data_IF_449622456191
#
_entry.id   IF_449622456191
#
_cell.length_a   1.000
_cell.length_b   1.000
_cell.length_c   1.000
_cell.angle_alpha   90.00
_cell.angle_beta   90.00
_cell.angle_gamma   90.00
#
_symmetry.space_group_name_H-M   'P 1'
#
loop_
_entity.id
_entity.type
_entity.pdbx_description
1 polymer ?
#
# COMPACT_ATOMS: atom_id res chain seq x y z
N UNK A 1 -38.41 -38.12 -28.26
CA UNK A 1 -36.91 -38.50 -29.06
C UNK A 1 -36.04 -37.56 -28.20
N UNK A 2 -35.28 -38.02 -27.36
CA UNK A 2 -33.67 -37.07 -26.84
C UNK A 2 -33.75 -35.78 -25.98
N UNK A 3 -33.90 -36.00 -24.97
CA UNK A 3 -32.71 -35.90 -23.99
C UNK A 3 -33.27 -35.60 -22.38
N UNK A 4 -32.73 -36.93 -21.62
CA UNK A 4 -33.04 -37.09 -20.28
C UNK A 4 -31.61 -38.15 -19.74
N UNK A 5 -30.08 -37.51 -19.96
CA UNK A 5 -28.97 -38.13 -19.89
C UNK A 5 -28.32 -36.90 -19.55
N UNK A 6 -28.28 -36.57 -18.36
CA UNK A 6 -27.33 -35.65 -17.27
C UNK A 6 -27.87 -35.21 -16.01
N UNK A 7 -28.14 -35.88 -15.19
CA UNK A 7 -28.05 -35.97 -13.72
C UNK A 7 -26.87 -36.88 -12.97
N UNK A 8 -25.72 -35.82 -13.25
CA UNK A 8 -24.90 -36.26 -12.36
C UNK A 8 -23.83 -34.84 -11.96
N UNK A 9 -24.33 -34.06 -11.49
CA UNK A 9 -23.50 -33.01 -10.78
C UNK A 9 -22.33 -33.48 -9.81
N UNK A 10 -21.27 -34.00 -10.05
CA UNK A 10 -20.65 -34.42 -9.24
C UNK A 10 -20.52 -32.95 -8.60
N UNK A 11 -20.80 -32.42 -7.12
CA UNK A 11 -20.92 -31.79 -5.96
C UNK A 11 -19.07 -31.95 -5.52
N UNK A 12 -18.52 -30.78 -5.68
CA UNK A 12 -17.20 -30.61 -4.89
C UNK A 12 -16.91 -31.23 -3.46
N UNK A 13 -17.69 -32.31 -3.10
CA UNK A 13 -17.58 -32.87 -1.62
C UNK A 13 -16.82 -34.10 -2.06
N UNK A 14 -16.79 -34.55 -3.33
CA UNK A 14 -15.89 -36.18 -3.83
C UNK A 14 -14.61 -35.71 -4.33
N UNK A 15 -13.87 -34.57 -4.36
CA UNK A 15 -12.51 -33.90 -4.36
C UNK A 15 -11.57 -33.96 -2.96
N UNK A 16 -11.88 -34.28 -2.03
CA UNK A 16 -11.49 -34.17 -0.75
C UNK A 16 -11.51 -35.20 0.02
N UNK A 17 -12.46 -36.17 -0.07
CA UNK A 17 -12.26 -37.03 0.78
C UNK A 17 -10.91 -38.01 0.67
N UNK A 18 -10.03 -38.04 0.27
CA UNK A 18 -8.56 -38.71 0.57
C UNK A 18 -7.39 -37.94 0.69
N UNK A 19 -7.46 -36.36 0.45
CA UNK A 19 -6.29 -35.70 0.58
C UNK A 19 -6.34 -35.28 1.71
N UNK A 20 -4.97 -35.51 2.56
CA UNK A 20 -4.31 -35.40 4.01
C UNK A 20 -4.18 -33.80 3.86
N UNK A 21 -4.45 -32.52 4.21
CA UNK A 21 -4.43 -31.37 4.00
C UNK A 21 -3.24 -30.96 5.41
N UNK A 22 -3.34 -31.69 6.50
CA UNK A 22 -2.47 -31.87 7.75
C UNK A 22 -1.37 -32.18 7.01
N UNK A 23 -1.32 -33.60 6.59
CA UNK A 23 0.01 -34.11 6.18
C UNK A 23 0.59 -32.86 4.91
N UNK A 24 -0.03 -31.97 4.28
CA UNK A 24 0.55 -31.53 3.11
C UNK A 24 0.81 -30.43 3.81
N UNK A 25 0.44 -29.52 4.87
CA UNK A 25 0.62 -28.19 5.82
C UNK A 25 1.98 -28.76 6.45
N UNK A 26 2.13 -30.00 7.37
CA UNK A 26 3.18 -30.25 7.85
C UNK A 26 4.34 -30.40 6.90
N UNK A 27 4.17 -30.77 5.65
CA UNK A 27 5.35 -30.99 4.33
C UNK A 27 6.03 -29.85 3.50
N UNK A 28 4.57 -28.61 3.50
CA UNK A 28 5.15 -27.31 2.85
C UNK A 28 5.73 -26.80 4.13
N UNK A 29 5.74 -26.49 5.43
CA UNK A 29 6.44 -26.23 7.13
C UNK A 29 7.57 -26.73 6.71
N UNK A 30 7.97 -27.94 6.61
CA UNK A 30 9.21 -28.78 6.42
C UNK A 30 10.05 -27.65 5.21
N UNK A 31 9.53 -28.10 4.10
CA UNK A 31 10.15 -27.49 3.28
C UNK A 31 10.38 -25.94 3.30
N UNK A 32 9.89 -25.20 3.68
CA UNK A 32 9.92 -23.41 3.90
C UNK A 32 11.19 -23.64 5.04
N UNK A 33 11.37 -24.67 6.03
CA UNK A 33 12.59 -24.80 6.76
C UNK A 33 13.98 -25.06 6.55
N UNK A 34 13.58 -26.13 5.26
CA UNK A 34 14.38 -26.60 4.44
C UNK A 34 15.72 -25.69 3.55
N UNK A 35 14.49 -24.42 3.23
CA UNK A 35 14.62 -23.53 2.37
C UNK A 35 15.52 -22.60 2.96
N UNK A 36 15.08 -22.22 3.91
CA UNK A 36 15.65 -21.37 4.95
C UNK A 36 16.89 -21.59 5.42
N UNK A 37 17.20 -23.05 5.61
CA UNK A 37 18.71 -23.55 6.47
C UNK A 37 19.59 -23.72 4.99
N UNK A 38 19.16 -23.44 3.79
CA UNK A 38 20.02 -23.63 2.25
C UNK A 38 20.43 -22.63 2.02
N UNK A 39 19.66 -20.98 2.43
CA UNK A 39 19.78 -20.27 2.32
C UNK A 39 20.73 -19.42 3.22
N UNK A 40 20.52 -19.55 4.38
CA UNK A 40 21.44 -19.01 5.27
C UNK A 40 22.78 -19.83 4.87
N UNK A 41 22.96 -21.43 4.90
CA UNK A 41 24.44 -21.64 4.27
C UNK A 41 24.82 -20.91 2.95
N UNK A 42 23.96 -20.51 1.99
CA UNK A 42 24.38 -20.00 1.20
C UNK A 42 24.93 -18.45 1.16
N UNK A 43 24.64 -17.87 2.03
CA UNK A 43 24.70 -16.25 1.96
C UNK A 43 25.67 -16.52 3.41
N UNK A 44 26.05 -17.39 4.08
CA UNK A 44 27.18 -17.37 4.79
C UNK A 44 28.30 -17.60 3.84
N UNK A 45 28.12 -18.96 2.81
CA UNK A 45 29.08 -18.97 1.79
C UNK A 45 29.55 -17.91 1.09
N UNK A 46 28.50 -16.83 0.74
CA UNK A 46 28.58 -15.97 -0.04
C UNK A 46 29.55 -14.83 0.69
N UNK A 47 29.37 -14.49 1.72
CA UNK A 47 30.14 -13.79 2.83
C UNK A 47 31.59 -14.27 3.03
N UNK A 48 31.62 -15.67 3.55
CA UNK A 48 33.46 -16.07 3.30
C UNK A 48 33.78 -16.10 1.83
N UNK A 49 33.18 -15.95 0.87
CA UNK A 49 33.93 -15.28 -0.36
C UNK A 49 34.11 -13.92 -0.67
N UNK A 50 33.47 -13.40 0.52
CA UNK A 50 34.03 -12.08 0.22
C UNK A 50 35.38 -11.72 0.99
N UNK A 51 35.81 -12.07 2.34
CA UNK A 51 36.13 -12.57 3.40
C UNK A 51 37.94 -12.72 2.76
N UNK A 52 37.62 -13.43 1.82
CA UNK A 52 39.29 -14.48 1.11
C UNK A 52 39.90 -13.53 -0.04
N UNK A 53 40.06 -12.29 0.33
CA UNK A 53 40.18 -11.50 -0.45
C UNK A 53 42.01 -11.68 -1.66
N UNK A 54 42.52 -12.76 -0.84
CA UNK A 54 43.89 -12.81 -1.45
C UNK A 54 44.03 -13.61 -2.32
N UNK A 55 45.00 -13.90 -3.28
CA UNK A 55 45.58 -14.73 -4.46
C UNK A 55 44.44 -15.05 -5.35
N UNK A 56 44.61 -14.31 -6.48
CA UNK A 56 44.44 -14.50 -7.88
C UNK A 56 45.39 -15.69 -8.65
N UNK A 57 44.87 -16.82 -8.74
CA UNK A 57 45.37 -17.72 -9.74
C UNK A 57 44.30 -18.59 -11.23
N UNK A 58 44.97 -18.75 -12.44
CA UNK A 58 44.35 -18.49 -13.69
C UNK A 58 43.60 -19.79 -13.77
N UNK A 59 42.07 -20.51 -13.51
CA UNK A 59 41.44 -21.38 -14.39
C UNK A 59 40.22 -20.97 -14.07
N UNK A 60 39.29 -20.64 -15.18
CA UNK A 60 37.63 -20.70 -15.14
C UNK A 60 37.12 -19.96 -14.41
N UNK A 61 36.24 -19.08 -14.81
CA UNK A 61 34.88 -18.32 -14.21
C UNK A 61 36.43 -17.65 -12.98
N UNK A 62 35.97 -15.97 -13.18
CA UNK A 62 36.66 -15.15 -12.13
C UNK A 62 35.82 -15.50 -10.99
N UNK A 63 36.34 -15.87 -9.68
CA UNK A 63 35.29 -15.78 -8.46
C UNK A 63 34.20 -14.74 -7.72
N UNK A 64 34.23 -13.61 -9.23
CA UNK A 64 33.15 -12.97 -8.96
C UNK A 64 32.25 -13.03 -9.87
N UNK A 65 32.48 -13.63 -10.93
CA UNK A 65 31.33 -14.13 -12.27
C UNK A 65 30.63 -15.69 -11.58
N UNK A 66 31.63 -16.56 -10.61
CA UNK A 66 30.54 -17.33 -9.60
C UNK A 66 29.60 -17.22 -8.73
N UNK A 67 30.47 -15.97 -7.99
CA UNK A 67 29.59 -14.87 -6.82
C UNK A 67 28.27 -14.58 -7.83
N UNK A 68 28.57 -13.60 -9.15
CA UNK A 68 27.46 -13.34 -9.56
C UNK A 68 26.45 -14.22 -10.18
N UNK A 69 26.88 -15.51 -10.63
CA UNK A 69 26.01 -16.54 -10.87
C UNK A 69 25.35 -17.03 -9.85
N UNK A 70 26.00 -17.34 -8.55
CA UNK A 70 25.22 -17.93 -7.30
C UNK A 70 24.20 -17.17 -6.81
N UNK A 71 24.55 -15.94 -6.69
CA UNK A 71 23.58 -14.57 -6.23
C UNK A 71 22.09 -14.81 -7.47
N UNK A 72 22.21 -14.60 -8.58
CA UNK A 72 21.48 -14.30 -9.45
C UNK A 72 20.76 -15.58 -10.01
N UNK A 73 21.36 -16.76 -10.06
CA UNK A 73 20.31 -17.94 -10.80
C UNK A 73 20.31 -18.66 -9.81
N UNK A 74 21.09 -19.13 -8.12
CA UNK A 74 20.57 -20.12 -7.17
C UNK A 74 20.02 -19.07 -6.37
N UNK A 75 20.50 -18.44 -5.26
CA UNK A 75 19.88 -17.80 -4.34
C UNK A 75 18.69 -17.07 -4.37
N UNK A 76 18.52 -16.07 -5.69
CA UNK A 76 17.27 -15.58 -5.96
C UNK A 76 16.30 -16.51 -6.31
N UNK A 77 16.04 -17.54 -7.00
CA UNK A 77 15.31 -18.38 -7.32
C UNK A 77 14.83 -18.98 -6.06
N UNK A 78 15.63 -19.50 -5.63
CA UNK A 78 15.36 -20.19 -4.11
C UNK A 78 14.66 -18.86 -2.94
N UNK A 79 15.15 -17.88 -3.18
CA UNK A 79 14.42 -16.63 -2.25
C UNK A 79 12.85 -16.58 -2.73
N UNK A 80 12.67 -16.55 -4.25
CA UNK A 80 11.24 -16.16 -5.04
C UNK A 80 10.00 -17.41 -4.44
N UNK A 81 11.05 -18.57 -4.45
CA UNK A 81 10.56 -20.27 -4.22
C UNK A 81 9.84 -19.90 -2.88
N UNK A 82 10.64 -20.17 -1.90
CA UNK A 82 11.03 -19.74 -0.61
C UNK A 82 9.39 -19.40 -0.22
N UNK A 83 9.41 -17.59 -0.89
CA UNK A 83 7.98 -16.96 -0.74
C UNK A 83 6.82 -17.35 -1.26
N UNK A 84 7.25 -17.87 -2.75
CA UNK A 84 5.86 -18.38 -3.44
C UNK A 84 5.45 -19.39 -2.46
N UNK A 85 6.16 -20.37 -1.68
CA UNK A 85 5.90 -21.51 -0.90
C UNK A 85 4.76 -20.43 0.40
N UNK A 86 5.62 -19.71 0.75
CA UNK A 86 5.01 -18.77 1.99
C UNK A 86 3.52 -18.36 1.80
N UNK A 87 3.46 -17.78 0.00
CA UNK A 87 2.33 -17.24 -0.28
C UNK A 87 1.08 -18.55 -0.41
N UNK A 88 1.17 -19.45 -0.73
CA UNK A 88 0.32 -20.70 -0.82
C UNK A 88 -0.36 -20.50 0.40
N UNK A 89 -1.51 -20.47 0.35
CA UNK A 89 -2.25 -20.70 1.40
C UNK A 89 -3.04 -21.94 1.52
N UNK A 90 -2.64 -22.94 2.17
CA UNK A 90 -3.07 -24.20 2.49
C UNK A 90 -4.21 -23.85 3.13
N UNK A 91 -5.82 -24.65 3.15
CA UNK A 91 -6.61 -24.05 4.16
C UNK A 91 -6.16 -24.81 5.43
N UNK A 92 -6.73 -23.74 6.31
CA UNK A 92 -6.26 -24.49 8.05
C UNK A 92 -7.22 -25.02 8.58
N UNK A 93 -7.09 -25.97 9.37
CA UNK A 93 -8.10 -26.80 9.77
C UNK A 93 -7.97 -26.24 11.18
N UNK A 94 -8.84 -25.26 11.80
CA UNK A 94 -9.12 -24.91 12.87
C UNK A 94 -10.19 -25.58 13.35
N UNK A 95 -9.64 -26.48 14.53
CA UNK A 95 -10.83 -27.01 15.88
C UNK A 95 -11.71 -28.36 15.29
N UNK A 96 -12.04 -29.32 15.80
CA UNK A 96 -12.86 -30.04 15.99
C UNK A 96 -13.93 -29.06 16.29
N UNK A 97 -15.32 -28.49 15.40
CA UNK A 97 -16.15 -28.32 15.95
C UNK A 97 -17.24 -27.94 14.07
N UNK A 98 -17.94 -28.20 14.42
CA UNK A 98 -18.78 -27.80 12.98
C UNK A 98 -18.24 -26.90 12.36
N UNK A 99 -18.02 -27.54 11.05
CA UNK A 99 -17.55 -26.46 10.10
C UNK A 99 -18.52 -26.00 9.24
N UNK A 100 -18.87 -24.44 9.37
CA UNK A 100 -19.14 -23.32 8.64
C UNK A 100 -18.04 -22.56 8.25
N UNK A 101 -16.87 -23.43 7.21
CA UNK A 101 -15.88 -22.44 6.65
C UNK A 101 -16.84 -21.44 6.18
N UNK A 102 -16.91 -19.77 6.13
CA UNK A 102 -17.70 -18.71 5.98
C UNK A 102 -17.29 -18.68 4.58
N UNK A 103 -17.70 -19.66 3.51
CA UNK A 103 -17.03 -19.47 2.03
C UNK A 103 -17.74 -18.13 1.57
N UNK A 104 -17.11 -17.17 1.27
CA UNK A 104 -17.20 -15.85 0.74
C UNK A 104 -17.43 -16.30 -0.61
N UNK A 105 -19.24 -16.77 -1.11
CA UNK A 105 -19.93 -17.53 -2.12
C UNK A 105 -19.46 -17.24 -3.63
N UNK A 106 -18.87 -16.57 -3.69
CA UNK A 106 -17.72 -15.51 -5.16
C UNK A 106 -16.83 -16.09 -5.51
N UNK A 107 -15.69 -16.05 -4.61
CA UNK A 107 -14.26 -16.43 -4.32
C UNK A 107 -14.28 -17.48 -5.19
N UNK A 108 -14.85 -19.18 -4.98
CA UNK A 108 -14.83 -20.45 -5.56
C UNK A 108 -15.03 -20.51 -7.08
N UNK A 109 -15.94 -19.36 -7.85
CA UNK A 109 -16.11 -19.76 -8.80
C UNK A 109 -14.92 -19.46 -9.20
N UNK A 110 -13.66 -18.80 -9.29
CA UNK A 110 -12.74 -18.20 -9.96
C UNK A 110 -11.85 -19.46 -10.23
N UNK A 111 -11.23 -20.00 -11.20
CA UNK A 111 -10.47 -20.82 -11.52
C UNK A 111 -8.82 -20.52 -11.37
N UNK A 112 -8.44 -19.18 -11.69
CA UNK A 112 -7.51 -18.72 -11.72
C UNK A 112 -7.12 -18.55 -10.51
N UNK A 113 -5.82 -18.86 -9.83
CA UNK A 113 -4.99 -18.91 -8.67
C UNK A 113 -4.94 -17.42 -8.50
N UNK A 114 -4.27 -16.38 -9.63
CA UNK A 114 -3.99 -14.96 -9.21
C UNK A 114 -5.56 -14.21 -9.03
N UNK A 115 -6.46 -14.47 -9.75
CA UNK A 115 -7.58 -13.71 -9.61
C UNK A 115 -8.30 -14.25 -7.76
N UNK A 116 -8.64 -15.69 -7.65
CA UNK A 116 -8.38 -15.84 -6.02
C UNK A 116 -7.55 -15.11 -4.89
N UNK A 117 -6.43 -15.13 -5.05
CA UNK A 117 -5.30 -14.17 -4.35
C UNK A 117 -5.71 -12.73 -4.37
N UNK A 118 -6.10 -12.26 -5.65
CA UNK A 118 -6.63 -10.81 -5.64
C UNK A 118 -7.67 -10.43 -4.78
N UNK A 119 -8.56 -11.43 -4.95
CA UNK A 119 -10.16 -10.91 -4.41
C UNK A 119 -10.32 -11.45 -2.72
N UNK A 120 -9.62 -12.65 -2.61
CA UNK A 120 -9.56 -13.03 -0.81
C UNK A 120 -9.51 -11.77 -0.14
N UNK A 121 -10.01 -11.27 0.84
CA UNK A 121 -9.63 -10.23 1.84
C UNK A 121 -8.31 -10.81 2.91
N UNK A 122 -7.64 -9.79 2.89
CA UNK A 122 -6.22 -9.81 3.61
C UNK A 122 -6.26 -9.26 4.80
N UNK A 123 -5.69 -10.11 5.20
CA UNK A 123 -5.71 -10.19 7.04
C UNK A 123 -4.90 -9.04 7.97
N UNK A 124 -5.01 -8.43 8.26
CA UNK A 124 -3.44 -7.34 9.47
C UNK A 124 -2.50 -8.30 10.58
N UNK A 125 -1.33 -7.89 9.77
CA UNK A 125 -0.18 -8.40 10.47
C UNK A 125 -0.32 -8.54 11.82
N UNK A 126 -0.48 -7.25 12.42
CA UNK A 126 -0.55 -6.74 13.65
C UNK A 126 -2.04 -6.42 14.11
N UNK A 127 -2.33 -6.76 15.01
CA UNK A 127 -3.55 -6.53 15.80
C UNK A 127 -4.82 -6.73 14.95
N UNK A 128 -6.44 -6.40 15.60
CA UNK A 128 -7.00 -6.79 15.30
C UNK A 128 -8.49 -5.53 14.07
N UNK A 129 -7.11 -4.44 13.89
CA UNK A 129 -7.81 -2.97 13.20
C UNK A 129 -6.85 -2.36 12.36
N UNK A 130 -6.83 -1.84 11.47
CA UNK A 130 -5.55 -1.18 10.23
C UNK A 130 -6.39 0.01 10.47
N UNK A 131 -4.97 1.07 9.76
CA UNK A 131 -5.61 2.43 9.52
C UNK A 131 -6.91 2.63 9.08
N UNK A 132 -7.77 2.14 8.23
CA UNK A 132 -8.91 2.08 7.81
C UNK A 132 -10.27 2.13 8.97
N UNK A 133 -9.78 1.78 9.93
CA UNK A 133 -10.70 1.38 10.98
C UNK A 133 -11.42 -0.27 10.39
N UNK A 134 -10.63 -0.88 9.71
CA UNK A 134 -11.08 -2.41 9.53
C UNK A 134 -9.89 -3.56 10.19
N UNK A 135 -10.81 -4.75 10.16
CA UNK A 135 -9.83 -5.75 10.53
C UNK A 135 -9.22 -6.34 9.69
N UNK A 136 -9.91 -6.13 8.05
CA UNK A 136 -9.19 -6.71 6.83
C UNK A 136 -9.26 -5.47 5.61
N UNK A 137 -8.37 -6.22 4.99
CA UNK A 137 -8.50 -4.85 3.62
C UNK A 137 -9.43 -5.85 2.43
N UNK A 138 -10.56 -5.69 1.60
CA UNK A 138 -10.96 -6.49 0.88
C UNK A 138 -10.47 -5.61 -1.04
N UNK A 139 -10.02 -6.63 -1.87
CA UNK A 139 -10.04 -5.66 -3.20
C UNK A 139 -11.02 -5.37 -3.61
N UNK A 140 -11.18 -4.23 -4.33
CA UNK A 140 -11.88 -3.80 -5.42
C UNK A 140 -12.37 -4.81 -6.54
N UNK A 141 -13.40 -5.43 -6.76
CA UNK A 141 -14.36 -5.85 -7.87
C UNK A 141 -15.59 -5.75 -7.36
N UNK A 142 -16.46 -5.69 -8.85
CA UNK A 142 -18.18 -5.15 -8.56
C UNK A 142 -18.60 -6.44 -7.73
N UNK A 143 -17.69 -7.93 -7.04
CA UNK A 143 -18.79 -8.80 -5.98
C UNK A 143 -18.85 -8.45 -4.62
N UNK A 144 -17.71 -7.36 -4.62
CA UNK A 144 -17.75 -6.93 -3.43
C UNK A 144 -19.33 -5.64 -2.49
N UNK A 145 -19.48 -5.04 -3.89
CA UNK A 145 -20.80 -4.46 -3.84
C UNK A 145 -21.93 -5.36 -3.93
N UNK A 146 -21.80 -6.73 -4.38
CA UNK A 146 -22.87 -7.05 -4.34
C UNK A 146 -23.17 -7.96 -2.49
N UNK A 147 -22.33 -7.82 -1.87
CA UNK A 147 -21.95 -8.19 -0.67
C UNK A 147 -22.70 -7.32 0.69
N UNK A 148 -22.41 -6.11 -0.47
CA UNK A 148 -22.77 -4.81 0.51
C UNK A 148 -24.49 -4.44 0.15
N UNK A 149 -25.41 -4.92 -0.56
CA UNK A 149 -26.11 -4.73 -1.52
C UNK A 149 -26.89 -3.27 -0.63
N UNK A 150 -27.39 -3.71 0.81
CA UNK A 150 -28.32 -2.52 1.28
C UNK A 150 -27.43 -0.97 1.72
N UNK A 151 -26.18 -1.16 1.97
CA UNK A 151 -25.58 -0.01 2.31
C UNK A 151 -25.68 0.57 0.56
N UNK A 152 -25.01 0.01 -0.43
CA UNK A 152 -25.13 0.30 -1.67
C UNK A 152 -26.40 0.91 -2.25
N UNK A 153 -27.58 0.24 -1.88
CA UNK A 153 -29.05 0.60 -2.30
C UNK A 153 -29.50 1.88 -1.56
N UNK A 154 -28.49 2.20 -0.49
CA UNK A 154 -28.83 3.61 0.53
C UNK A 154 -28.16 4.53 -0.15
N UNK A 155 -26.78 4.29 -0.52
CA UNK A 155 -26.01 5.02 -1.25
C UNK A 155 -26.75 5.63 -3.09
N UNK A 156 -27.38 4.52 -3.36
CA UNK A 156 -27.99 4.91 -4.77
C UNK A 156 -29.33 5.26 -5.04
N UNK A 157 -29.63 5.28 -3.39
CA UNK A 157 -31.66 6.06 -3.28
C UNK A 157 -31.22 7.92 -3.57
N UNK A 158 -30.92 7.86 -4.72
CA UNK A 158 -31.42 9.72 -4.86
C UNK A 158 -32.10 9.92 -6.26
N UNK A 159 -32.91 10.93 -6.11
CA UNK A 159 -33.33 11.41 -7.07
C UNK A 159 -32.63 12.06 -8.80
N UNK A 160 -32.58 11.57 -9.82
CA UNK A 160 -31.95 11.87 -10.69
C UNK A 160 -31.63 13.67 -10.82
N UNK A 161 -30.73 14.43 -10.51
CA UNK A 161 -30.50 15.77 -10.95
C UNK A 161 -30.86 16.63 -9.61
N UNK A 162 -31.30 15.47 -8.47
CA UNK A 162 -31.61 16.39 -7.35
C UNK A 162 -30.14 16.19 -6.70
N UNK A 163 -30.16 16.68 -5.21
CA UNK A 163 -29.29 16.76 -4.57
C UNK A 163 -28.47 16.03 -3.90
N UNK A 164 -27.31 14.96 -3.83
CA UNK A 164 -26.67 13.86 -3.24
C UNK A 164 -26.78 14.26 -1.67
N UNK A 165 -27.55 13.09 -0.85
CA UNK A 165 -27.30 12.92 -0.27
C UNK A 165 -25.64 13.13 0.73
N UNK A 166 -25.49 14.28 1.98
CA UNK A 166 -24.19 13.87 2.77
C UNK A 166 -23.99 13.02 3.29
N UNK A 167 -23.13 11.98 2.78
CA UNK A 167 -22.88 10.52 3.51
C UNK A 167 -21.70 10.12 2.52
N UNK A 168 -20.48 10.93 2.70
CA UNK A 168 -19.22 10.62 2.35
C UNK A 168 -18.77 9.98 3.05
N UNK A 169 -19.17 9.40 4.18
CA UNK A 169 -18.85 8.23 5.19
C UNK A 169 -19.21 7.04 4.56
N UNK A 170 -20.57 6.80 4.19
CA UNK A 170 -20.86 6.01 3.53
C UNK A 170 -20.35 5.53 2.31
N UNK A 171 -20.27 6.22 1.43
CA UNK A 171 -19.44 6.39 0.77
C UNK A 171 -17.84 5.45 0.99
N UNK A 172 -17.56 6.48 1.44
CA UNK A 172 -15.73 5.61 1.96
C UNK A 172 -15.97 4.23 2.51
N UNK A 173 -17.01 3.98 3.33
CA UNK A 173 -17.35 2.93 3.90
C UNK A 173 -17.50 1.29 2.62
N UNK A 174 -18.37 2.16 1.57
CA UNK A 174 -18.30 0.81 0.41
C UNK A 174 -16.95 0.91 0.00
N UNK A 175 -16.30 2.01 -0.52
CA UNK A 175 -14.54 1.35 -1.09
C UNK A 175 -13.86 0.98 -0.05
N UNK A 176 -13.70 1.18 1.19
CA UNK A 176 -12.73 0.28 1.82
C UNK A 176 -13.18 -1.13 2.26
N UNK A 177 -14.51 -1.47 2.08
CA UNK A 177 -15.11 -3.12 2.07
C UNK A 177 -14.81 -3.19 0.55
N UNK A 178 -14.02 -2.93 -0.73
CA UNK A 178 -13.85 -3.23 -2.06
C UNK A 178 -14.86 -3.02 -3.15
N UNK A 179 -16.35 -2.20 -2.14
CA UNK A 179 -17.27 -1.47 -3.67
C UNK A 179 -16.63 -0.22 -4.08
N UNK A 180 -16.07 -0.37 -4.80
CA UNK A 180 -15.47 0.50 -5.74
C UNK A 180 -15.30 0.23 -7.65
N UNK A 181 -15.55 0.86 -7.99
CA UNK A 181 -15.83 2.38 -8.15
C UNK A 181 -16.72 2.37 -7.12
N UNK A 182 -17.49 3.83 -7.54
CA UNK A 182 -18.96 3.86 -7.30
C UNK A 182 -19.75 4.26 -8.04
N UNK A 183 -20.87 4.05 -8.49
CA UNK A 183 -21.73 4.27 -9.23
C UNK A 183 -22.24 5.72 -9.13
N UNK A 184 -22.87 6.09 -8.24
CA UNK A 184 -23.26 7.53 -7.77
C UNK A 184 -23.03 8.62 -9.10
N UNK A 185 -23.34 8.74 -9.89
CA UNK A 185 -23.20 10.32 -11.00
C UNK A 185 -24.19 11.00 -11.15
N UNK A 186 -24.98 10.83 -11.04
CA UNK A 186 -26.55 11.36 -11.36
C UNK A 186 -27.17 12.76 -10.33
N UNK A 187 -26.68 12.76 -9.05
CA UNK A 187 -27.25 13.78 -8.66
C UNK A 187 -26.05 15.48 -8.62
N UNK A 188 -26.44 16.00 -7.63
CA UNK A 188 -25.92 17.72 -7.79
C UNK A 188 -25.13 17.54 -6.41
N UNK A 189 -23.91 17.67 -6.40
CA UNK A 189 -22.52 17.16 -5.34
C UNK A 189 -23.52 18.43 -4.40
N UNK A 190 -23.54 18.32 -2.99
CA UNK A 190 -23.85 19.81 -2.49
C UNK A 190 -22.57 20.83 -1.97
N UNK A 191 -22.56 21.75 -1.96
CA UNK A 191 -21.12 22.69 -1.65
C UNK A 191 -21.69 23.23 -0.60
N UNK A 192 -20.73 24.30 0.39
CA UNK A 192 -20.90 24.87 1.33
C UNK A 192 -21.67 26.02 1.07
N UNK A 193 -22.85 26.47 1.62
CA UNK A 193 -23.86 27.46 0.82
C UNK A 193 -22.64 29.04 0.81
N UNK A 194 -22.01 28.95 2.13
CA UNK A 194 -21.05 30.22 2.42
C UNK A 194 -19.99 29.83 1.35
N UNK A 195 -19.74 30.09 0.03
CA UNK A 195 -18.18 30.09 -0.53
C UNK A 195 -17.44 31.44 -0.39
N UNK A 196 -16.18 30.77 0.46
CA UNK A 196 -15.30 32.02 0.09
C UNK A 196 -14.11 31.87 -1.11
N UNK A 197 -13.54 33.12 -1.69
CA UNK A 197 -12.65 32.90 -2.41
C UNK A 197 -11.09 32.15 -1.59
N UNK A 198 -10.62 31.39 -2.52
CA UNK A 198 -9.57 31.13 -1.49
C UNK A 198 -8.07 31.71 -1.96
N UNK A 199 -6.68 31.50 -0.86
CA UNK A 199 -6.37 32.00 -1.02
C UNK A 199 -5.17 31.76 -2.13
N UNK A 200 -4.60 33.30 -2.61
CA UNK A 200 -3.69 32.78 -3.87
C UNK A 200 -2.50 31.54 -3.85
N UNK A 201 -2.47 30.98 -4.75
CA UNK A 201 -1.56 29.76 -4.34
C UNK A 201 -0.35 30.17 -3.50
N UNK A 202 0.52 30.99 -3.50
CA UNK A 202 1.62 31.42 -2.49
C UNK A 202 1.38 30.95 -1.17
N UNK A 203 0.11 31.81 -0.72
CA UNK A 203 -0.44 31.25 0.60
C UNK A 203 -1.09 30.25 0.88
N UNK A 204 -1.75 29.65 -0.09
CA UNK A 204 -2.27 28.79 0.23
C UNK A 204 -1.36 27.30 1.21
N UNK A 205 -0.67 27.44 0.44
CA UNK A 205 0.19 26.33 0.71
C UNK A 205 0.54 26.05 1.82
N UNK A 206 0.96 26.83 3.00
CA UNK A 206 0.85 27.61 4.01
C UNK A 206 -0.01 28.33 5.23
N UNK A 207 -0.78 28.68 4.38
CA UNK A 207 -1.77 28.72 5.25
C UNK A 207 -2.97 27.92 5.62
N UNK A 208 -3.92 27.66 7.01
CA UNK A 208 -5.31 26.73 6.97
C UNK A 208 -6.24 27.84 6.37
N UNK A 209 -7.08 26.80 5.21
CA UNK A 209 -7.86 27.38 4.48
C UNK A 209 -8.76 27.85 5.60
N UNK A 210 -9.75 28.87 4.92
CA UNK A 210 -11.41 29.36 5.60
C UNK A 210 -11.97 27.54 5.60
N UNK A 211 -12.55 27.71 7.06
CA UNK A 211 -13.31 26.60 7.38
C UNK A 211 -14.76 26.29 6.69
N UNK A 212 -14.66 28.07 6.29
CA UNK A 212 -16.53 28.01 5.39
C UNK A 212 -16.58 27.07 3.94
N UNK A 213 -15.68 26.92 3.71
CA UNK A 213 -14.83 26.10 1.94
C UNK A 213 -15.22 24.39 2.35
N UNK A 214 -15.28 24.07 3.48
CA UNK A 214 -15.28 22.23 3.98
C UNK A 214 -16.82 22.30 4.72
N UNK A 215 -17.48 21.32 4.22
CA UNK A 215 -18.76 20.51 5.34
C UNK A 215 -18.10 19.64 6.40
N UNK A 216 -18.86 20.17 7.49
CA UNK A 216 -18.29 19.82 8.49
C UNK A 216 -19.41 18.68 9.09
N UNK A 217 -20.46 18.22 8.07
CA UNK A 217 -21.94 17.67 9.23
C UNK A 217 -21.17 16.10 9.77
N UNK A 218 -20.51 15.86 9.21
CA UNK A 218 -20.40 13.91 9.30
C UNK A 218 -18.91 14.09 10.27
N UNK A 219 -18.18 15.07 10.33
CA UNK A 219 -16.97 15.10 11.10
C UNK A 219 -17.34 15.70 13.05
N UNK A 220 -16.69 15.20 13.47
CA UNK A 220 -16.74 15.44 15.01
C UNK A 220 -16.18 16.91 15.24
N UNK A 221 -15.18 17.22 14.38
CA UNK A 221 -14.76 18.58 14.47
C UNK A 221 -15.63 19.43 13.34
N UNK A 222 -15.67 21.19 13.76
CA UNK A 222 -16.34 21.68 12.95
C UNK A 222 -15.40 23.12 12.45
N UNK A 223 -14.02 22.99 12.48
CA UNK A 223 -13.48 23.60 12.33
C UNK A 223 -11.46 22.97 12.11
N UNK A 224 -10.71 23.53 11.67
CA UNK A 224 -9.64 23.48 11.71
C UNK A 224 -8.77 23.39 12.43
N UNK A 225 -9.10 24.17 13.07
CA UNK A 225 -8.16 24.97 14.76
C UNK A 225 -8.78 23.30 15.69
N UNK A 226 -10.27 22.86 15.68
CA UNK A 226 -10.43 21.62 15.94
C UNK A 226 -9.78 20.41 15.94
N UNK A 227 -9.09 20.25 14.84
CA UNK A 227 -8.22 19.11 14.82
C UNK A 227 -7.07 19.29 14.96
N UNK A 228 -6.27 20.74 15.84
CA UNK A 228 -5.16 20.47 16.35
C UNK A 228 -5.04 19.35 17.62
N UNK A 229 -3.33 18.65 17.41
CA UNK A 229 -2.95 17.81 17.96
C UNK A 229 -3.00 18.47 19.70
N UNK A 230 -3.52 19.58 20.30
CA UNK A 230 -4.09 19.45 21.41
C UNK A 230 -5.92 19.21 21.70
N UNK A 231 -6.13 19.37 20.69
CA UNK A 231 -7.62 18.32 21.28
C UNK A 231 -7.80 17.53 20.93
N UNK A 232 -8.17 16.34 22.68
CA UNK A 232 -8.46 15.18 22.51
C UNK A 232 -9.14 14.51 21.94
N UNK A 233 -10.44 15.39 21.59
CA UNK A 233 -11.69 14.84 21.34
C UNK A 233 -12.17 15.18 20.01
N UNK A 234 -10.52 15.09 18.86
CA UNK A 234 -10.89 15.93 17.66
C UNK A 234 -11.26 14.77 16.92
N UNK A 235 -11.57 13.30 17.58
CA UNK A 235 -12.17 12.66 16.18
C UNK A 235 -11.24 11.68 15.13
N UNK A 236 -10.10 11.75 15.41
CA UNK A 236 -8.70 11.78 14.30
C UNK A 236 -7.59 11.52 15.31
N UNK A 237 -6.84 10.79 15.43
CA UNK A 237 -5.46 10.14 16.04
C UNK A 237 -4.55 9.33 14.85
N UNK A 238 -4.37 9.56 13.34
CA UNK A 238 -3.64 8.98 12.36
C UNK A 238 -2.63 9.72 12.00
N UNK A 239 -2.74 11.13 12.21
CA UNK A 239 -1.42 12.24 12.13
C UNK A 239 -1.80 13.21 12.92
N UNK A 240 -0.39 13.17 13.64
CA UNK A 240 -0.20 14.16 14.99
C UNK A 240 0.17 15.42 14.25
N UNK A 241 -0.11 16.36 14.72
CA UNK A 241 0.35 17.88 14.29
C UNK A 241 -0.09 17.90 12.57
N UNK A 242 -0.56 17.32 11.49
CA UNK A 242 -0.81 17.63 10.32
C UNK A 242 -2.06 18.78 9.93
N UNK A 243 -2.40 19.50 10.85
CA UNK A 243 -3.31 20.77 10.36
C UNK A 243 -2.17 21.97 11.22
N UNK A 244 -1.10 21.61 12.05
CA UNK A 244 -0.38 23.03 12.31
C UNK A 244 0.75 22.81 11.19
N UNK A 245 0.91 23.91 10.67
CA UNK A 245 1.38 24.39 9.09
C UNK A 245 2.59 24.61 9.64
N UNK A 246 2.55 25.27 10.60
CA UNK A 246 4.12 26.19 11.02
C UNK A 246 5.05 24.63 11.13
N UNK A 247 4.68 23.83 11.68
CA UNK A 247 5.24 22.27 11.75
C UNK A 247 5.82 21.63 10.61
N UNK A 248 4.29 21.78 9.67
CA UNK A 248 4.40 20.90 8.12
C UNK A 248 5.28 21.52 7.61
N UNK A 249 5.17 23.09 7.41
CA UNK A 249 6.14 23.63 6.73
C UNK A 249 8.01 23.29 7.02
N UNK A 250 8.38 22.84 8.61
CA UNK A 250 9.52 22.44 8.56
C UNK A 250 10.51 20.73 7.49
N UNK A 251 9.15 20.05 7.29
CA UNK A 251 9.43 18.45 6.76
C UNK A 251 9.91 18.55 5.56
N UNK A 252 11.29 17.65 4.94
CA UNK A 252 12.37 17.51 4.37
C UNK A 252 13.04 18.83 3.71
N UNK A 253 12.61 19.87 4.87
CA UNK A 253 14.07 20.97 4.36
C UNK A 253 14.85 21.46 5.26
N UNK A 254 14.76 20.84 6.66
CA UNK A 254 15.49 20.94 8.07
C UNK A 254 16.16 20.19 7.84
N UNK A 255 17.42 19.98 8.75
CA UNK A 255 17.96 18.54 8.96
C UNK A 255 17.28 18.26 10.65
N UNK A 256 16.70 16.89 10.23
CA UNK A 256 16.05 16.20 11.30
C UNK A 256 17.35 15.39 11.88
N UNK A 257 17.08 15.53 13.14
CA UNK A 257 18.01 14.84 14.31
C UNK A 257 18.05 12.87 13.52
N UNK A 258 17.03 12.68 13.18
CA UNK A 258 17.08 11.17 12.50
C UNK A 258 17.60 11.23 11.55
N UNK A 259 18.48 10.12 11.22
CA UNK A 259 19.54 9.74 9.95
C UNK A 259 18.94 8.75 8.85
N UNK A 260 17.46 9.20 9.34
CA UNK A 260 15.92 8.39 8.52
C UNK A 260 15.68 9.55 7.46
N UNK A 261 15.74 10.62 7.90
CA UNK A 261 15.36 11.79 7.48
C UNK A 261 15.63 12.00 6.07
N UNK A 262 15.21 11.82 4.56
CA UNK A 262 16.35 12.61 3.13
C UNK A 262 15.42 13.89 3.05
N UNK A 263 15.67 14.70 2.79
CA UNK A 263 15.92 16.33 2.66
C UNK A 263 15.69 15.86 1.02
N UNK A 264 14.41 16.80 0.38
CA UNK A 264 13.99 17.17 -0.98
C UNK A 264 14.70 17.52 -2.20
N UNK A 265 15.66 17.94 -1.62
CA UNK A 265 16.39 18.64 -2.19
C UNK A 265 17.80 17.95 -2.72
N UNK A 266 18.09 17.00 -1.71
CA UNK A 266 19.12 15.88 -2.10
C UNK A 266 18.47 14.67 -2.70
N UNK A 267 17.25 14.30 -2.83
CA UNK A 267 16.59 13.68 -3.36
C UNK A 267 16.31 14.08 -5.09
N UNK A 268 16.07 14.98 -5.19
CA UNK A 268 16.13 15.73 -6.83
C UNK A 268 17.26 16.07 -7.06
N UNK A 269 18.36 16.32 -6.11
CA UNK A 269 19.85 15.72 -7.15
C UNK A 269 20.30 15.03 -8.06
N UNK A 270 19.75 13.39 -6.89
CA UNK A 270 19.92 12.42 -7.82
C UNK A 270 19.62 12.56 -9.36
N UNK A 271 18.51 13.25 -9.63
CA UNK A 271 18.08 13.00 -11.27
C UNK A 271 17.83 14.76 -11.24
N UNK A 272 18.38 15.79 -11.30
CA UNK A 272 18.17 17.26 -11.56
C UNK A 272 17.61 17.33 -12.80
N UNK A 273 16.13 18.16 -12.76
CA UNK A 273 15.72 18.71 -13.55
C UNK A 273 14.56 17.40 -14.58
N UNK A 274 14.77 16.30 -13.69
CA UNK A 274 14.22 14.84 -14.45
C UNK A 274 12.62 14.49 -13.93
N UNK A 275 12.44 14.91 -12.57
CA UNK A 275 11.32 14.99 -11.28
C UNK A 275 9.99 15.70 -11.43
N UNK A 276 9.26 15.15 -12.58
CA UNK A 276 8.22 16.38 -12.85
C UNK A 276 6.52 16.19 -12.38
N UNK A 277 6.45 15.19 -12.33
CA UNK A 277 5.74 14.30 -11.90
C UNK A 277 5.54 13.44 -11.10
N UNK A 278 4.84 13.28 -9.81
CA UNK A 278 5.08 12.04 -8.66
C UNK A 278 3.45 11.44 -8.42
N UNK A 279 3.48 10.45 -7.22
CA UNK A 279 2.52 10.42 -6.43
C UNK A 279 2.59 10.03 -4.76
N UNK A 280 2.47 10.81 -4.27
CA UNK A 280 2.34 10.68 -3.11
C UNK A 280 1.32 9.81 -1.92
N UNK A 281 1.51 8.87 -1.95
CA UNK A 281 0.76 7.53 -1.32
C UNK A 281 1.10 7.12 -0.10
N UNK A 282 0.50 8.19 1.15
CA UNK A 282 -0.03 8.39 2.20
C UNK A 282 -0.96 9.35 2.81
N UNK A 283 -1.00 8.71 4.19
CA UNK A 283 -2.37 9.65 4.63
C UNK A 283 -1.89 11.51 5.24
N UNK A 284 -2.23 12.34 5.22
CA UNK A 284 -1.88 13.71 5.45
C UNK A 284 -2.41 15.13 4.46
N UNK A 285 -2.31 16.23 4.98
CA UNK A 285 -2.60 17.65 4.49
C UNK A 285 -2.21 17.55 2.98
N UNK A 286 -1.08 17.00 2.13
CA UNK A 286 -1.08 17.58 1.37
C UNK A 286 0.69 17.85 1.39
N UNK A 287 1.42 18.12 2.80
CA UNK A 287 2.84 18.85 2.84
C UNK A 287 3.65 18.03 1.99
N UNK A 288 4.02 17.27 1.80
CA UNK A 288 4.77 16.60 0.41
C UNK A 288 4.61 17.59 -1.08
N UNK A 289 2.99 17.22 -1.12
CA UNK A 289 2.98 17.99 -2.48
C UNK A 289 3.28 19.90 -2.69
N UNK A 290 2.77 20.35 -1.35
CA UNK A 290 2.94 21.60 -0.87
C UNK A 290 4.68 21.51 -1.31
N UNK A 291 5.71 21.18 -0.97
CA UNK A 291 7.11 21.03 -0.79
C UNK A 291 7.50 20.65 -2.12
N UNK A 292 6.86 19.71 -2.58
CA UNK A 292 7.52 19.87 -4.41
C UNK A 292 6.77 20.47 -5.13
N UNK A 293 5.66 21.06 -4.91
CA UNK A 293 5.42 22.08 -5.75
C UNK A 293 6.27 23.79 -5.63
N UNK A 294 6.70 23.66 -4.71
CA UNK A 294 7.73 25.18 -4.55
C UNK A 294 9.25 24.81 -5.68
N UNK A 295 9.81 23.74 -5.80
CA UNK A 295 10.40 23.02 -6.51
C UNK A 295 9.86 22.67 -7.72
N UNK A 296 8.58 22.86 -8.45
CA UNK A 296 7.88 23.25 -9.72
C UNK A 296 7.90 21.40 -10.12
N UNK A 297 7.43 20.61 -8.94
CA UNK A 297 7.10 19.48 -9.48
C UNK A 297 5.66 19.22 -8.90
N UNK A 298 4.83 18.28 -10.20
CA UNK A 298 3.65 18.18 -10.06
C UNK A 298 3.41 17.00 -8.63
N UNK A 299 2.39 16.96 -7.64
CA UNK A 299 2.33 15.88 -7.17
C UNK A 299 1.06 15.40 -6.53
N UNK A 300 0.46 14.56 -7.19
CA UNK A 300 -0.86 13.80 -6.87
C UNK A 300 -0.67 13.11 -5.34
N UNK A 301 -1.37 13.51 -4.25
CA UNK A 301 -1.56 12.72 -3.10
C UNK A 301 -3.07 11.91 -2.89
N UNK A 302 -2.65 10.81 -2.52
CA UNK A 302 -4.07 10.13 -1.97
C UNK A 302 -4.43 10.96 -0.51
N UNK A 303 -5.57 10.20 -0.75
CA UNK A 303 -6.26 11.04 0.47
C UNK A 303 -7.56 10.63 0.57
N UNK A 304 -7.91 10.06 1.52
CA UNK A 304 -9.33 9.72 2.28
C UNK A 304 -9.62 10.18 3.41
N UNK A 305 -10.65 10.59 3.73
CA UNK A 305 -11.50 11.14 4.76
C UNK A 305 -11.69 10.45 6.00
N UNK A 306 -10.33 10.48 6.71
CA UNK A 306 -10.41 9.44 7.85
C UNK A 306 -10.20 10.78 9.29
N UNK A 307 -12.10 10.79 9.15
CA UNK A 307 -12.20 11.60 10.38
C UNK A 307 -11.74 12.99 10.13
N UNK A 308 -10.94 13.45 9.27
CA UNK A 308 -10.79 15.03 8.62
C UNK A 308 -10.94 15.07 7.52
N UNK A 309 -11.29 16.34 6.80
CA UNK A 309 -11.12 16.64 5.79
C UNK A 309 -10.15 16.76 5.25
N UNK A 310 -9.48 15.45 4.87
CA UNK A 310 -7.88 15.50 4.01
C UNK A 310 -8.21 16.15 2.37
N UNK A 311 -9.75 14.96 1.57
CA UNK A 311 -9.63 15.86 0.59
C UNK A 311 -9.49 16.72 0.13
N UNK A 312 -10.75 17.82 1.13
CA UNK A 312 -10.89 18.77 0.63
C UNK A 312 -9.69 20.17 1.41
N UNK A 313 -9.07 19.45 2.08
CA UNK A 313 -7.45 20.82 2.31
C UNK A 313 -6.70 20.98 1.58
N UNK A 314 -6.53 19.62 1.16
CA UNK A 314 -5.09 19.48 -0.09
C UNK A 314 -5.72 20.25 -1.22
N UNK A 315 -6.95 20.09 -2.00
CA UNK A 315 -7.56 20.94 -2.64
C UNK A 315 -7.55 22.24 -2.71
N UNK A 316 -7.89 22.85 -1.43
CA UNK A 316 -7.93 24.43 -0.82
C UNK A 316 -6.77 24.62 -0.93
N UNK A 317 -5.55 24.07 -0.58
CA UNK A 317 -4.35 24.27 -1.09
C UNK A 317 -3.82 24.91 -2.50
N UNK A 318 -4.63 24.09 -3.15
CA UNK A 318 -4.27 24.42 -4.27
C UNK A 318 -3.00 22.83 -5.46
N UNK A 319 -3.44 21.85 -4.59
CA UNK A 319 -2.98 20.91 -4.38
C UNK A 319 -4.29 19.35 -5.16
N UNK A 320 -3.28 18.36 -5.70
CA UNK A 320 -4.20 17.43 -6.03
C UNK A 320 -4.77 16.69 -5.11
N UNK A 321 -5.81 16.16 -4.65
CA UNK A 321 -5.95 14.67 -4.21
C UNK A 321 -6.57 14.52 -4.64
N UNK A 322 -6.28 12.82 -4.92
CA UNK A 322 -6.54 11.53 -5.38
C UNK A 322 -7.41 10.50 -3.81
N UNK A 323 -8.19 10.32 -4.56
CA UNK A 323 -9.80 9.59 -3.65
C UNK A 323 -9.63 8.21 -3.78
N UNK A 324 -8.80 7.25 -3.29
CA UNK A 324 -7.77 6.07 -3.38
C UNK A 324 -8.01 5.41 -2.62
N UNK A 325 -8.07 4.09 -2.46
CA UNK A 325 -7.85 3.06 -1.03
C UNK A 325 -6.49 2.27 -1.06
N UNK A 326 -6.23 1.61 -0.38
CA UNK A 326 -5.00 0.83 -0.38
C UNK A 326 -4.88 -0.46 -1.04
N UNK A 327 -6.52 -0.87 -1.24
CA UNK A 327 -6.92 -2.06 -2.42
C UNK A 327 -7.50 -2.06 -3.23
N UNK A 328 -7.21 -0.89 -4.16
CA UNK A 328 -7.44 -0.01 -5.46
C UNK A 328 -6.24 -0.19 -6.80
N UNK A 329 -6.60 -1.05 -7.54
CA UNK A 329 -5.50 -0.43 -8.63
C UNK A 329 -5.35 1.04 -8.93
N UNK A 330 -4.46 1.56 -8.96
CA UNK A 330 -4.29 2.92 -9.44
C UNK A 330 -4.71 3.25 -10.29
N UNK A 331 -5.60 4.52 -10.63
CA UNK A 331 -6.24 4.74 -11.83
C UNK A 331 -5.25 5.49 -12.70
N UNK A 332 -3.79 5.50 -12.76
CA UNK A 332 -2.86 5.99 -13.66
C UNK A 332 -2.31 4.68 -14.61
N UNK A 333 -2.46 5.50 -15.91
CA UNK A 333 -1.35 4.86 -17.10
C UNK A 333 -0.27 4.41 -16.65
N UNK A 334 0.28 2.93 -17.55
CA UNK A 334 1.60 2.68 -17.19
C UNK A 334 2.89 3.43 -17.55
N UNK A 335 3.90 3.25 -16.47
CA UNK A 335 5.06 4.55 -16.83
C UNK A 335 4.89 5.85 -16.95
N UNK A 336 3.95 6.53 -16.47
CA UNK A 336 3.64 8.17 -16.36
C UNK A 336 4.41 8.91 -15.12
N UNK A 337 4.60 8.39 -14.07
CA UNK A 337 5.49 8.80 -12.65
C UNK A 337 7.02 8.89 -12.84
N UNK A 338 7.29 9.96 -12.62
CA UNK A 338 8.95 10.33 -12.11
C UNK A 338 9.56 10.11 -10.80
N UNK A 339 8.18 9.93 -10.02
CA UNK A 339 8.10 9.40 -8.30
C UNK A 339 7.42 8.97 -7.76
N UNK A 340 7.55 8.03 -6.78
CA UNK A 340 6.08 7.61 -5.94
C UNK A 340 6.66 7.79 -4.62
N UNK A 341 6.47 8.78 -3.86
CA UNK A 341 6.61 8.80 -2.48
C UNK A 341 5.91 8.23 -1.34
N UNK A 342 5.87 7.50 0.16
CA UNK A 342 5.06 6.96 0.87
C UNK A 342 5.35 7.34 2.20
N UNK A 343 4.80 7.89 3.07
CA UNK A 343 5.22 8.08 4.40
C UNK A 343 4.08 7.70 5.53
N UNK A 344 4.21 7.06 6.42
CA UNK A 344 3.53 6.86 7.86
C UNK A 344 2.12 5.96 7.54
N UNK A 345 2.01 5.93 6.20
CA UNK A 345 0.37 5.16 6.06
C UNK A 345 0.84 3.48 5.73
N UNK A 346 1.73 2.94 5.35
CA UNK A 346 1.85 1.81 4.71
C UNK A 346 3.08 1.59 5.95
N UNK A 347 2.82 0.66 7.23
CA UNK A 347 3.70 0.25 8.07
C UNK A 347 3.09 -0.90 8.57
N UNK A 348 4.08 -2.12 9.49
CA UNK A 348 3.94 -3.02 9.50
C UNK A 348 2.78 -3.97 9.85
N UNK A 349 1.63 -3.07 9.58
CA UNK A 349 0.24 -3.93 9.45
C UNK A 349 -0.37 -4.32 8.73
N UNK A 350 0.27 -3.98 7.67
CA UNK A 350 0.33 -4.23 6.15
C UNK A 350 0.47 -5.77 5.27
N UNK A 351 -0.40 -6.31 5.41
CA UNK A 351 -0.12 -7.79 4.89
C UNK A 351 0.96 -7.79 3.73
N UNK A 352 1.26 -9.26 3.66
CA UNK A 352 2.47 -9.09 2.55
C UNK A 352 2.09 -9.44 0.96
N UNK A 353 1.08 -10.08 0.99
CA UNK A 353 0.23 -10.39 -0.45
C UNK A 353 -0.23 -9.06 -0.66
N UNK A 354 -0.89 -8.45 0.17
CA UNK A 354 -1.37 -6.95 -0.27
C UNK A 354 -0.32 -5.95 -0.62
N UNK A 355 0.77 -5.58 0.39
CA UNK A 355 2.13 -5.41 0.05
C UNK A 355 2.85 -5.71 -1.42
N UNK A 356 2.45 -6.70 -2.13
CA UNK A 356 2.71 -7.48 -3.28
C UNK A 356 2.19 -6.53 -4.20
N UNK A 357 1.34 -7.05 -3.86
CA UNK A 357 -0.18 -6.19 -5.50
C UNK A 357 0.42 -4.63 -5.27
N UNK A 358 0.53 -3.87 -4.03
CA UNK A 358 0.69 -2.06 -4.25
C UNK A 358 2.15 -2.40 -5.03
N UNK A 359 3.30 -2.66 -4.68
CA UNK A 359 4.47 -2.83 -5.19
C UNK A 359 4.61 -2.95 -6.73
N UNK A 360 3.99 -3.88 -7.27
CA UNK A 360 3.52 -4.43 -8.68
C UNK A 360 2.78 -2.95 -9.33
N UNK A 361 1.72 -2.42 -8.77
CA UNK A 361 1.28 -1.51 -9.36
C UNK A 361 2.07 -0.23 -9.02
N UNK A 362 2.70 0.43 -7.97
CA UNK A 362 3.71 0.87 -8.05
C UNK A 362 4.76 1.19 -9.53
N UNK A 363 5.43 0.02 -9.52
CA UNK A 363 6.35 -0.32 -10.24
C UNK A 363 5.80 -0.39 -11.91
N UNK A 364 4.38 -0.68 -12.00
CA UNK A 364 3.83 -0.13 -13.08
C UNK A 364 3.66 0.99 -13.97
N UNK A 365 3.01 1.51 -12.53
CA UNK A 365 2.99 3.53 -12.92
C UNK A 365 4.64 4.14 -13.31
N UNK A 366 5.48 3.88 -12.30
CA UNK A 366 6.59 4.21 -12.01
C UNK A 366 7.58 4.16 -13.31
N UNK A 367 8.06 4.86 -14.49
CA UNK A 367 8.69 5.31 -15.49
C UNK A 367 10.22 4.65 -15.07
N UNK A 368 10.54 3.64 -16.53
CA UNK A 368 12.26 3.68 -15.82
C UNK A 368 12.86 4.82 -15.81
N UNK A 369 13.88 4.70 -14.62
CA UNK A 369 14.92 6.07 -14.25
C UNK A 369 14.07 6.53 -12.96
N UNK A 370 12.59 6.19 -12.74
CA UNK A 370 12.01 6.81 -11.86
C UNK A 370 12.25 6.98 -10.44
N UNK A 371 11.91 7.30 -9.57
CA UNK A 371 12.25 7.17 -8.07
C UNK A 371 11.61 6.51 -7.68
N UNK A 372 11.38 5.86 -6.27
CA UNK A 372 10.93 5.51 -5.44
C UNK A 372 11.33 5.44 -4.57
N UNK A 373 11.22 6.54 -3.71
CA UNK A 373 11.21 7.01 -2.23
C UNK A 373 10.17 6.84 -0.99
N UNK A 374 10.84 5.57 -0.36
CA UNK A 374 10.25 5.40 0.71
C UNK A 374 10.51 6.12 2.34
N UNK A 375 9.77 6.65 2.44
CA UNK A 375 9.74 7.82 4.00
C UNK A 375 9.82 7.51 4.77
N UNK A 376 10.70 6.68 6.31
CA UNK A 376 10.00 6.22 7.68
C UNK A 376 9.00 5.15 7.52
N UNK A 377 8.99 4.02 6.76
CA UNK A 377 8.38 2.32 6.78
C UNK A 377 8.67 2.00 7.99
N UNK A 378 7.87 1.85 8.84
CA UNK A 378 8.49 1.11 9.98
C UNK A 378 7.84 -0.25 10.49
N UNK A 379 8.59 -1.36 10.77
CA UNK A 379 8.06 -2.83 11.36
C UNK A 379 8.67 -3.48 12.74
N UNK A 380 8.14 -3.87 13.20
CA UNK A 380 8.80 -4.99 14.10
C UNK A 380 9.98 -5.29 13.36
N UNK A 381 10.77 -5.65 14.35
CA UNK A 381 12.40 -6.31 13.92
C UNK A 381 12.33 -8.02 13.68
N UNK A 382 11.19 -8.49 13.90
CA UNK A 382 10.92 -9.91 13.51
C UNK A 382 10.90 -9.99 12.07
N UNK A 383 9.51 -8.65 11.59
CA UNK A 383 9.44 -8.77 10.30
C UNK A 383 10.25 -8.28 8.98
N UNK A 384 11.33 -7.42 9.56
CA UNK A 384 11.95 -6.78 8.94
C UNK A 384 12.52 -7.00 7.39
N UNK A 385 13.24 -8.24 7.34
CA UNK A 385 13.67 -9.43 6.45
C UNK A 385 12.96 -9.45 5.34
N UNK A 386 11.55 -9.54 5.99
CA UNK A 386 10.22 -10.36 5.31
C UNK A 386 10.35 -8.62 3.81
N UNK A 387 9.88 -7.61 4.89
CA UNK A 387 9.89 -6.35 3.82
C UNK A 387 10.82 -5.88 3.48
N UNK A 388 12.11 -5.95 3.73
CA UNK A 388 13.08 -5.89 3.22
C UNK A 388 13.43 -6.69 1.36
N UNK A 389 13.33 -7.51 1.64
CA UNK A 389 12.90 -8.42 0.62
C UNK A 389 11.64 -8.14 0.00
N UNK A 390 10.78 -7.72 0.10
CA UNK A 390 9.65 -6.99 -0.64
C UNK A 390 9.80 -5.75 -1.50
N UNK A 391 10.69 -4.74 -1.09
CA UNK A 391 10.93 -3.22 -1.56
C UNK A 391 11.91 -4.13 -2.28
N UNK A 392 12.95 -5.11 -2.26
CA UNK A 392 14.10 -5.48 -2.97
C UNK A 392 13.71 -6.79 -4.60
N UNK A 393 13.06 -7.03 -4.29
CA UNK A 393 12.33 -8.02 -5.05
C UNK A 393 12.33 -7.20 -6.95
N UNK A 394 12.11 -6.01 -7.10
CA UNK A 394 12.11 -5.36 -8.52
C UNK A 394 13.15 -4.99 -8.93
N UNK A 395 14.51 -5.38 -8.30
CA UNK A 395 16.04 -4.86 -8.63
C UNK A 395 16.26 -3.38 -9.27
N UNK A 396 15.81 -2.54 -8.46
CA UNK A 396 15.27 -1.37 -7.97
C UNK A 396 17.32 -0.79 -7.76
N UNK A 397 17.88 0.00 -8.63
CA UNK A 397 18.96 0.66 -8.20
C UNK A 397 19.00 1.55 -6.67
N UNK A 398 19.64 1.44 -5.61
CA UNK A 398 19.59 2.05 -4.62
C UNK A 398 20.64 3.14 -4.65
N UNK A 399 19.98 4.17 -4.21
CA UNK A 399 20.75 5.25 -4.29
C UNK A 399 20.74 5.83 -2.43
N UNK A 400 19.92 5.60 -1.49
CA UNK A 400 19.99 5.85 -0.29
C UNK A 400 19.07 4.93 0.05
N UNK A 401 19.79 4.16 1.25
CA UNK A 401 18.57 3.30 2.31
C UNK A 401 19.63 3.32 3.44
N UNK A 402 18.82 3.16 4.68
CA UNK A 402 18.90 3.93 5.78
C UNK A 402 17.92 3.09 6.76
N UNK A 403 18.66 2.85 7.78
CA UNK A 403 17.91 1.67 8.97
C UNK A 403 17.80 2.79 10.01
N UNK A 404 16.86 2.82 10.99
CA UNK A 404 17.37 3.09 12.49
C UNK A 404 16.23 2.80 12.98
N UNK A 405 16.41 2.60 14.66
CA UNK A 405 15.80 1.96 15.91
C UNK A 405 14.72 3.09 16.24
N UNK A 406 13.28 2.27 15.48
CA UNK A 406 12.29 3.53 16.45
C UNK A 406 12.10 2.82 17.83
N UNK A 407 11.83 2.15 18.10
CA UNK A 407 11.73 1.23 19.98
C UNK A 407 12.86 0.27 19.83
N UNK A 408 12.46 -0.36 21.32
CA UNK A 408 13.20 -1.46 21.52
C UNK A 408 12.95 -2.69 20.41
N UNK A 409 11.79 -2.94 19.89
CA UNK A 409 11.71 -4.09 18.97
C UNK A 409 10.88 -3.37 17.15
N UNK A 410 11.20 -2.27 17.19
CA UNK A 410 10.44 -1.71 15.96
C UNK A 410 12.15 -0.78 15.66
N UNK A 411 11.62 -0.82 13.81
CA UNK A 411 13.00 -0.09 13.03
C UNK A 411 12.04 0.63 12.49
N UNK A 412 12.58 2.14 12.14
CA UNK A 412 12.60 2.52 10.50
C UNK A 412 13.62 2.33 9.25
N UNK A 413 12.80 2.40 8.39
CA UNK A 413 13.60 2.35 7.25
C UNK A 413 13.02 3.12 6.53
N UNK A 414 14.08 3.90 5.55
CA UNK A 414 13.89 4.63 4.55
C UNK A 414 14.96 5.06 3.94
N UNK A 415 14.81 4.30 2.20
CA UNK A 415 15.25 4.36 1.00
C UNK A 415 14.44 5.31 0.07
N UNK A 416 15.64 5.58 -1.34
CA UNK A 416 15.23 6.18 -2.76
C UNK A 416 15.76 4.50 -3.27
N UNK A 417 14.76 4.63 -4.36
CA UNK A 417 15.03 3.65 -5.10
C UNK A 417 14.85 3.89 -6.57
N UNK A 418 15.40 3.44 -7.30
CA UNK A 418 15.76 4.32 -8.80
C UNK A 418 15.00 2.41 -9.94
N UNK A 419 14.02 2.50 -10.69
CA UNK A 419 13.26 1.61 -11.71
C UNK A 419 14.72 1.42 -12.74
N UNK A 420 14.79 -0.02 -13.02
CA UNK A 420 16.02 -0.16 -13.90
C UNK A 420 14.85 -0.41 -15.21
N UNK A 421 15.55 0.12 -16.24
CA UNK A 421 15.14 -0.23 -17.30
C UNK A 421 15.03 -1.73 -17.49
N UNK A 422 14.17 -2.16 -18.34
CA UNK A 422 14.00 -3.92 -18.26
C UNK A 422 13.65 -3.66 -19.80
N UNK A 423 14.55 -4.54 -19.96
CA UNK A 423 14.45 -4.58 -21.70
C UNK A 423 13.56 -5.92 -22.02
N UNK A 424 12.92 -6.17 -23.11
CA UNK A 424 11.90 -6.84 -23.43
C UNK A 424 13.04 -7.83 -24.11
#
# INVERSE_FOLDING_TARGET
MVTDICRHFYGVKDVYEGFDIKALNERVAEVLTKMESLQEKLETTLQQMEKNKDVLDKTNITRLEHKTYLEVEVLRPLYSAHIALRQVRLPKIEGIGNYTVKEIPLINTFITEEIRKYITPKENRVGNVNFYGTDKIYSTIGHACVLMKNELQEYMDYDIGSYCKDDWNLAQKLMINGCDPLPRRRCLTRASKVYHKPYPINESLWKLPDDRNVRWSNYQCKNFGCLSSKNTKRGYTKCTGCFEMDKEKLKWVANSSLLVDFLIRDVLAIKPGQIRIGLDYGVGTGTFAARMREQNVTIVSTALNLGAPFNEIIALRGLIPLYATLNQRLPFFDNTMDLIHTTGFMDGWIDLLLLDFILFDWDRILRPGGLLWIDKFFCSKKDLDDYMYMFLQFRYKKHKWVLAPKSKDEVYLSAVLEKPPRAI
#
